data_IF_138123519798
#
_entry.id   IF_138123519798
#
_cell.length_a   1.000
_cell.length_b   1.000
_cell.length_c   1.000
_cell.angle_alpha   90.00
_cell.angle_beta   90.00
_cell.angle_gamma   90.00
#
_symmetry.space_group_name_H-M   'P 1'
#
loop_
_entity.id
_entity.type
_entity.pdbx_description
1 polymer ?
#
# COMPACT_ATOMS: atom_id res chain seq x y z
N UNK A 1 25.66 34.68 -3.27
CA UNK A 1 24.16 33.76 -2.60
C UNK A 1 23.42 33.44 -4.06
N UNK A 2 23.67 32.86 -4.91
CA UNK A 2 22.88 33.22 -6.14
C UNK A 2 21.73 32.40 -5.36
N UNK A 3 20.30 33.08 -6.07
CA UNK A 3 19.10 32.92 -5.91
C UNK A 3 18.67 31.82 -6.93
N UNK A 4 18.59 30.50 -6.40
CA UNK A 4 17.86 29.54 -7.59
C UNK A 4 16.46 29.98 -7.66
N UNK A 5 16.16 30.30 -9.00
CA UNK A 5 14.95 30.30 -9.67
C UNK A 5 14.13 29.10 -8.98
N UNK A 6 13.04 29.34 -8.56
CA UNK A 6 12.22 28.31 -8.51
C UNK A 6 11.60 28.67 -9.71
N UNK A 7 11.82 27.19 -11.33
CA UNK A 7 11.38 27.19 -12.47
C UNK A 7 10.11 26.04 -11.85
N UNK A 8 8.91 26.48 -12.45
CA UNK A 8 8.11 25.78 -11.47
C UNK A 8 8.48 24.49 -13.06
N UNK A 9 8.19 23.37 -12.54
CA UNK A 9 8.57 22.12 -13.25
C UNK A 9 7.64 21.96 -14.22
N UNK A 10 8.03 22.05 -15.69
CA UNK A 10 7.50 21.41 -16.41
C UNK A 10 7.31 20.56 -16.85
N UNK A 11 5.72 20.03 -16.64
CA UNK A 11 5.17 18.48 -16.34
C UNK A 11 4.51 18.18 -17.41
N UNK A 12 5.05 16.91 -18.25
CA UNK A 12 4.28 17.04 -19.52
C UNK A 12 3.64 15.54 -19.17
N UNK A 13 2.32 15.34 -19.62
CA UNK A 13 1.59 14.10 -19.47
C UNK A 13 2.11 12.66 -20.79
N UNK A 14 2.50 11.75 -20.26
CA UNK A 14 3.08 10.84 -20.95
C UNK A 14 2.14 9.74 -20.96
N UNK A 15 1.45 9.62 -20.35
CA UNK A 15 0.02 8.12 -20.29
C UNK A 15 -0.65 8.37 -19.46
N UNK A 16 -1.15 7.35 -18.71
CA UNK A 16 -1.86 7.18 -17.52
C UNK A 16 -1.42 5.17 -16.96
N UNK A 17 -1.75 5.27 -15.78
CA UNK A 17 -1.39 3.43 -15.30
C UNK A 17 -3.22 3.51 -14.57
N UNK A 18 -3.66 2.70 -15.16
CA UNK A 18 -4.77 1.81 -14.68
C UNK A 18 -4.67 1.20 -13.19
N UNK A 19 -5.12 1.20 -12.06
CA UNK A 19 -5.30 0.50 -10.93
C UNK A 19 -6.56 -0.06 -10.68
N UNK A 20 -6.21 -1.17 -10.30
CA UNK A 20 -7.43 -2.34 -9.75
C UNK A 20 -7.25 -2.91 -8.68
N UNK A 21 -5.89 -2.13 -7.95
CA UNK A 21 -5.64 -2.96 -6.42
C UNK A 21 -5.60 -1.76 -5.48
N UNK A 22 -5.58 -0.55 -5.94
CA UNK A 22 -5.58 0.70 -4.97
C UNK A 22 -3.79 0.86 -4.85
N UNK A 23 -3.35 0.60 -5.68
CA UNK A 23 -1.15 1.21 -5.34
C UNK A 23 -0.98 0.24 -6.85
N UNK A 24 0.43 1.39 -6.90
CA UNK A 24 0.79 1.05 -8.03
C UNK A 24 2.49 0.87 -6.94
N UNK A 25 3.36 0.23 -7.89
CA UNK A 25 4.74 -0.34 -8.02
C UNK A 25 5.15 0.28 -8.89
N UNK A 26 6.72 0.80 -8.56
CA UNK A 26 8.09 1.24 -8.77
C UNK A 26 8.64 0.71 -9.11
N UNK A 27 9.29 -0.46 -9.94
CA UNK A 27 10.53 -1.66 -10.20
C UNK A 27 10.86 -1.50 -11.65
N UNK A 28 12.04 -1.53 -11.41
CA UNK A 28 13.00 -2.49 -12.84
C UNK A 28 11.89 -3.23 -13.33
N UNK A 29 11.93 -3.62 -14.35
CA UNK A 29 11.57 -4.42 -15.20
C UNK A 29 11.96 -5.82 -14.95
N UNK A 30 13.42 -5.87 -14.67
CA UNK A 30 14.46 -6.76 -14.72
C UNK A 30 14.22 -7.73 -13.84
N UNK A 31 13.65 -6.90 -12.44
CA UNK A 31 13.15 -7.92 -11.10
C UNK A 31 11.94 -8.52 -11.20
N UNK A 32 10.92 -7.66 -12.33
CA UNK A 32 9.79 -8.51 -12.40
C UNK A 32 9.88 -9.96 -12.58
N UNK A 33 10.86 -10.10 -14.00
CA UNK A 33 10.87 -11.39 -14.42
C UNK A 33 11.50 -12.43 -13.46
N UNK A 34 12.63 -11.66 -12.92
CA UNK A 34 13.49 -13.12 -12.56
C UNK A 34 13.35 -12.91 -10.75
N UNK A 35 12.66 -12.26 -10.04
CA UNK A 35 12.54 -12.49 -8.99
C UNK A 35 10.97 -11.56 -8.21
N UNK A 36 10.01 -11.64 -8.72
CA UNK A 36 8.70 -11.56 -8.30
C UNK A 36 8.37 -13.20 -7.93
N UNK A 37 7.68 -13.50 -6.73
CA UNK A 37 7.76 -14.52 -5.95
C UNK A 37 6.20 -14.42 -6.20
N UNK A 38 5.49 -15.23 -6.67
CA UNK A 38 3.63 -15.65 -7.19
C UNK A 38 3.19 -16.54 -5.99
N UNK A 39 2.36 -16.14 -5.09
CA UNK A 39 1.86 -16.24 -4.55
C UNK A 39 0.50 -16.12 -3.94
N UNK A 40 -0.52 -16.77 -3.40
CA UNK A 40 -1.81 -16.57 -2.79
C UNK A 40 -1.86 -15.08 -1.79
N UNK A 41 -2.67 -14.16 -1.85
CA UNK A 41 -3.11 -13.13 -0.94
C UNK A 41 -3.07 -14.12 0.41
N UNK A 42 -2.44 -12.90 0.99
CA UNK A 42 -2.40 -13.77 2.73
C UNK A 42 -2.96 -12.23 3.61
N UNK A 43 -4.56 -12.39 3.38
CA UNK A 43 -5.21 -11.74 4.01
C UNK A 43 -4.93 -11.35 5.65
N UNK A 44 -4.13 -11.51 6.53
CA UNK A 44 -3.62 -11.44 7.98
C UNK A 44 -4.11 -10.16 8.87
N UNK A 45 -5.32 -10.12 8.84
CA UNK A 45 -6.58 -8.89 10.01
C UNK A 45 -6.59 -10.04 11.58
N UNK A 46 -5.74 -9.13 12.06
CA UNK A 46 -5.87 -9.14 13.32
C UNK A 46 -5.59 -8.05 14.55
N UNK A 47 -6.70 -8.07 15.34
CA UNK A 47 -7.05 -7.22 16.45
C UNK A 47 -6.40 -7.79 17.39
N UNK A 48 -5.79 -6.64 18.42
CA UNK A 48 -5.26 -7.31 19.83
C UNK A 48 -6.32 -6.54 21.08
N UNK A 49 -6.65 -6.89 22.05
CA UNK A 49 -7.35 -6.18 23.08
C UNK A 49 -5.82 -5.25 23.70
N UNK A 50 -6.21 -3.79 24.21
CA UNK A 50 -5.24 -3.47 24.93
C UNK A 50 -4.27 -3.74 25.89
N UNK A 51 -5.81 -4.09 26.62
CA UNK A 51 -5.55 -4.30 28.13
C UNK A 51 -5.04 -6.10 28.43
N UNK A 52 -6.01 -7.27 27.92
CA UNK A 52 -5.79 -8.35 27.75
C UNK A 52 -4.93 -9.19 27.13
N UNK A 53 -4.64 -8.48 26.06
CA UNK A 53 -3.65 -9.09 25.21
C UNK A 53 -4.21 -10.28 24.06
N UNK A 54 -5.76 -10.79 24.10
CA UNK A 54 -6.47 -11.43 23.78
C UNK A 54 -6.22 -10.81 21.98
N UNK A 55 -6.36 -11.70 21.08
CA UNK A 55 -6.02 -11.51 19.84
C UNK A 55 -7.44 -12.35 19.17
N UNK A 56 -7.78 -12.11 18.10
CA UNK A 56 -8.57 -12.11 17.34
C UNK A 56 -8.31 -11.99 15.49
N UNK A 57 -8.54 -12.64 15.00
CA UNK A 57 -8.01 -13.08 13.65
C UNK A 57 -9.42 -13.05 12.55
N UNK A 58 -9.17 -12.22 11.13
CA UNK A 58 -10.33 -12.82 10.40
C UNK A 58 -9.95 -14.04 9.33
N UNK A 59 -10.98 -14.50 9.20
CA UNK A 59 -10.86 -16.26 8.49
C UNK A 59 -10.21 -17.29 9.50
N UNK A 60 -10.22 -16.72 10.94
CA UNK A 60 -10.08 -17.75 11.67
C UNK A 60 -11.17 -17.63 13.08
N UNK A 61 -11.27 -16.55 12.77
CA UNK A 61 -12.03 -16.56 14.63
C UNK A 61 -13.53 -16.28 14.12
N UNK A 62 -13.43 -15.25 12.96
CA UNK A 62 -14.74 -14.53 12.36
C UNK A 62 -14.43 -14.59 10.97
N UNK A 63 -16.00 -14.78 9.91
CA UNK A 63 -15.63 -15.20 8.44
C UNK A 63 -15.85 -13.72 8.26
N UNK A 64 -16.76 -13.42 8.91
CA UNK A 64 -17.14 -11.56 8.30
C UNK A 64 -17.37 -10.89 9.66
N UNK A 65 -17.48 -9.35 9.49
CA UNK A 65 -17.33 -8.38 10.79
C UNK A 65 -18.72 -8.66 11.37
N UNK A 66 -19.64 -8.88 10.77
CA UNK A 66 -21.02 -9.28 11.40
C UNK A 66 -21.30 -10.35 12.13
N UNK A 67 -20.12 -11.44 12.23
CA UNK A 67 -20.52 -12.71 12.84
C UNK A 67 -20.06 -12.81 13.93
N UNK A 68 -20.98 -12.66 15.06
CA UNK A 68 -20.62 -13.08 16.84
C UNK A 68 -19.73 -13.85 17.27
N UNK A 69 -18.90 -13.83 17.88
CA UNK A 69 -17.68 -14.30 18.05
C UNK A 69 -17.57 -15.12 19.58
N UNK A 70 -17.46 -16.25 19.10
CA UNK A 70 -18.64 -17.01 20.63
C UNK A 70 -17.36 -16.55 21.21
N UNK A 71 -16.59 -16.35 22.21
CA UNK A 71 -15.65 -16.35 23.10
C UNK A 71 -16.38 -14.79 23.87
N UNK A 72 -16.95 -13.90 22.84
CA UNK A 72 -17.02 -12.72 23.55
C UNK A 72 -18.54 -12.20 23.48
N UNK A 73 -19.09 -13.18 22.62
CA UNK A 73 -20.70 -12.34 22.94
C UNK A 73 -20.91 -11.57 21.82
N UNK A 74 -19.55 -10.94 20.90
CA UNK A 74 -19.60 -9.99 20.08
C UNK A 74 -19.21 -9.93 18.44
N UNK A 75 -19.52 -9.31 18.15
CA UNK A 75 -19.16 -9.31 16.37
C UNK A 75 -17.43 -8.60 16.87
N UNK A 76 -17.02 -8.88 15.65
CA UNK A 76 -15.61 -7.93 15.27
C UNK A 76 -16.31 -6.42 15.05
N UNK A 77 -17.03 -5.56 14.52
CA UNK A 77 -17.47 -4.86 14.63
C UNK A 77 -17.84 -4.10 15.89
N UNK A 78 -18.45 -4.46 16.92
CA UNK A 78 -18.53 -4.27 18.04
C UNK A 78 -17.88 -4.05 18.72
N UNK A 79 -16.94 -4.92 19.04
CA UNK A 79 -15.65 -5.09 19.50
C UNK A 79 -14.81 -4.00 19.33
N UNK A 80 -14.38 -3.53 17.64
CA UNK A 80 -13.45 -2.27 17.19
C UNK A 80 -14.06 -1.46 18.15
N UNK A 81 -15.55 -1.00 17.69
CA UNK A 81 -16.76 0.26 18.14
C UNK A 81 -16.73 0.64 19.52
N UNK A 82 -15.68 -0.41 20.70
CA UNK A 82 -15.43 -0.18 21.94
C UNK A 82 -13.94 0.78 21.76
N UNK A 83 -13.75 1.04 21.11
CA UNK A 83 -11.59 1.42 21.79
C UNK A 83 -10.93 0.82 21.88
N UNK A 84 -11.26 -0.45 22.55
CA UNK A 84 -10.47 -1.25 23.57
C UNK A 84 -9.52 -2.21 22.64
N UNK A 85 -9.87 -2.52 20.84
CA UNK A 85 -9.25 -3.49 20.39
C UNK A 85 -8.51 -2.31 19.29
N UNK A 86 -7.12 -3.18 19.23
CA UNK A 86 -6.53 -1.95 18.31
C UNK A 86 -6.02 -3.18 16.78
N UNK A 87 -5.61 -2.51 15.69
CA UNK A 87 -5.09 -3.75 14.39
C UNK A 87 -3.89 -3.91 14.69
N UNK A 88 -3.47 -5.30 14.91
CA UNK A 88 -2.02 -5.22 14.68
C UNK A 88 -1.32 -5.63 13.34
N UNK A 89 -0.58 -4.29 13.14
CA UNK A 89 0.30 -3.87 11.82
C UNK A 89 1.15 -5.51 11.55
N UNK A 90 0.95 -6.10 10.60
CA UNK A 90 1.65 -7.23 9.65
C UNK A 90 3.07 -6.46 9.01
N UNK A 91 4.24 -7.01 9.48
CA UNK A 91 5.34 -7.25 9.17
C UNK A 91 5.16 -6.96 7.39
N UNK A 92 5.98 -5.99 7.02
CA UNK A 92 6.37 -6.35 5.59
C UNK A 92 7.00 -7.39 4.97
N UNK A 93 7.01 -8.22 4.71
CA UNK A 93 7.73 -9.88 3.87
C UNK A 93 8.83 -9.25 3.06
N UNK A 94 10.01 -9.55 3.54
CA UNK A 94 10.81 -9.03 2.87
C UNK A 94 11.54 -10.00 0.99
N UNK A 95 10.34 -10.17 0.38
CA UNK A 95 10.60 -10.27 -0.99
C UNK A 95 9.56 -9.28 -2.00
N UNK A 96 9.86 -9.73 -3.13
CA UNK A 96 8.93 -8.90 -4.23
C UNK A 96 8.04 -9.92 -4.73
N UNK A 97 6.85 -9.70 -3.84
CA UNK A 97 5.39 -10.07 -4.55
C UNK A 97 4.44 -9.09 -4.23
N UNK A 98 3.19 -9.71 -4.78
CA UNK A 98 2.15 -9.01 -4.45
C UNK A 98 1.41 -8.81 -3.03
N UNK A 99 1.88 -9.62 -2.11
CA UNK A 99 1.44 -9.55 -0.79
C UNK A 99 2.43 -8.05 -0.03
N UNK A 100 3.94 -8.31 -0.48
CA UNK A 100 4.81 -7.38 0.39
C UNK A 100 4.30 -6.07 -0.36
N UNK A 101 3.81 -6.13 -1.47
CA UNK A 101 3.14 -4.48 -2.14
C UNK A 101 2.07 -4.15 -1.40
N UNK A 102 1.39 -4.96 -1.23
CA UNK A 102 -0.60 -4.24 -0.41
C UNK A 102 0.31 -4.39 1.09
N UNK A 103 1.15 -4.91 1.71
CA UNK A 103 1.29 -4.88 3.09
C UNK A 103 2.36 -3.31 2.93
N UNK A 104 2.89 -3.40 1.71
CA UNK A 104 3.84 -1.69 2.25
C UNK A 104 2.37 -0.52 1.87
N UNK A 105 1.98 -0.87 0.68
CA UNK A 105 0.71 0.43 0.40
C UNK A 105 -0.15 0.90 2.17
N UNK A 106 -0.62 -0.41 2.52
CA UNK A 106 -1.32 0.01 4.05
C UNK A 106 -0.87 0.17 5.05
N UNK A 107 0.64 0.77 5.11
CA UNK A 107 1.41 1.17 6.26
C UNK A 107 1.13 2.84 6.13
N UNK A 108 1.42 2.90 7.66
CA UNK A 108 1.01 4.43 8.00
C UNK A 108 1.32 5.49 6.85
N UNK A 109 2.57 5.35 6.30
CA UNK A 109 2.90 6.09 5.38
C UNK A 109 2.24 6.23 4.13
N UNK A 110 1.09 5.04 3.79
CA UNK A 110 0.65 4.80 2.34
C UNK A 110 1.53 4.51 1.34
N UNK A 111 2.84 4.46 2.07
CA UNK A 111 3.89 3.51 0.64
C UNK A 111 5.32 3.28 1.61
N UNK A 112 6.35 2.75 0.57
CA UNK A 112 7.44 2.41 1.09
C UNK A 112 8.11 1.31 0.31
N UNK A 113 9.36 1.47 0.76
CA UNK A 113 10.35 0.46 0.41
C UNK A 113 10.29 -1.50 0.07
N UNK A 114 10.03 -2.25 -0.40
CA UNK A 114 9.93 -3.91 -0.28
C UNK A 114 10.82 -4.47 -1.14
N UNK A 115 11.11 -5.32 -0.49
CA UNK A 115 12.24 -6.35 -0.75
C UNK A 115 13.57 -5.61 -1.34
N UNK A 116 13.71 -4.64 -1.21
CA UNK A 116 15.05 -4.37 -1.95
C UNK A 116 14.93 -3.63 -2.92
N UNK A 117 13.82 -3.94 -4.07
CA UNK A 117 14.20 -3.54 -4.81
C UNK A 117 12.86 -2.86 -5.65
N UNK A 118 11.86 -2.51 -4.75
CA UNK A 118 10.70 -2.15 -5.27
C UNK A 118 10.25 -0.76 -4.50
N UNK A 119 9.37 0.04 -4.82
CA UNK A 119 8.70 0.79 -4.14
C UNK A 119 7.34 1.00 -4.38
N UNK A 120 6.20 0.66 -3.30
CA UNK A 120 5.02 0.60 -3.30
C UNK A 120 4.12 1.83 -3.08
N UNK A 121 3.29 2.25 -3.32
CA UNK A 121 2.11 3.12 -3.06
C UNK A 121 0.83 3.18 -3.15
N UNK A 122 0.47 3.28 -1.81
CA UNK A 122 -1.00 3.04 -2.19
C UNK A 122 -2.00 4.95 -2.89
N UNK A 123 -3.03 4.62 -3.91
CA UNK A 123 -3.53 5.57 -4.57
C UNK A 123 -4.00 6.39 -3.36
N UNK A 124 -5.49 7.29 -3.75
CA UNK A 124 -5.76 7.83 -2.70
C UNK A 124 -7.37 7.55 -2.51
N UNK A 125 -8.25 7.28 -4.05
CA UNK A 125 -9.16 6.49 -3.24
C UNK A 125 -9.55 5.31 -4.12
N UNK A 126 -8.66 4.50 -4.16
CA UNK A 126 -8.45 3.11 -4.55
C UNK A 126 -8.04 2.83 -6.52
N UNK A 127 -9.07 2.05 -6.97
CA UNK A 127 -9.02 2.13 -8.22
C UNK A 127 -9.60 3.11 -9.15
N UNK A 128 -8.74 3.46 -10.33
CA UNK A 128 -8.90 3.93 -11.27
C UNK A 128 -7.98 4.09 -12.22
N UNK A 129 -8.03 5.24 -13.40
CA UNK A 129 -7.13 5.98 -14.40
C UNK A 129 -5.85 6.90 -13.80
N UNK A 130 -5.05 6.70 -13.88
CA UNK A 130 -3.87 8.01 -13.24
C UNK A 130 -3.16 8.62 -13.87
N UNK A 131 -2.93 9.42 -14.59
CA UNK A 131 -2.22 10.21 -15.31
C UNK A 131 -0.74 10.42 -14.62
N UNK A 132 0.55 9.84 -15.75
CA UNK A 132 1.97 9.58 -15.59
C UNK A 132 2.00 11.43 -16.00
N UNK A 133 3.02 11.93 -15.53
CA UNK A 133 3.54 12.93 -16.02
C UNK A 133 5.32 12.73 -15.89
N UNK A 134 6.08 13.11 -16.34
CA UNK A 134 7.53 14.02 -16.38
C UNK A 134 7.72 15.24 -16.56
N UNK A 135 9.02 15.77 -15.62
CA UNK A 135 9.80 16.61 -16.10
C UNK A 135 11.41 16.45 -16.72
N UNK A 136 12.03 16.88 -17.72
CA UNK A 136 12.76 16.59 -18.60
C UNK A 136 13.45 18.00 -18.31
N UNK A 137 15.16 17.60 -18.88
CA UNK A 137 15.92 18.89 -18.86
C UNK A 137 16.05 19.69 -20.25
N UNK A 138 16.82 20.37 -20.65
CA UNK A 138 17.38 21.16 -21.46
C UNK A 138 17.33 20.10 -23.08
N UNK A 139 17.92 19.02 -23.10
CA UNK A 139 18.20 17.95 -24.16
C UNK A 139 16.90 16.89 -24.33
N UNK A 140 16.09 16.86 -23.53
CA UNK A 140 14.97 16.18 -23.35
C UNK A 140 14.94 14.92 -22.64
N UNK A 141 15.51 14.58 -21.46
CA UNK A 141 15.75 13.55 -21.06
C UNK A 141 15.28 13.88 -19.65
N UNK A 142 14.53 12.76 -19.56
CA UNK A 142 13.59 12.47 -18.04
C UNK A 142 14.30 12.68 -16.62
N UNK A 143 14.42 13.99 -16.05
CA UNK A 143 14.44 13.78 -14.45
C UNK A 143 13.76 13.48 -14.03
N UNK A 144 12.28 13.40 -13.79
CA UNK A 144 11.98 13.00 -12.55
C UNK A 144 10.12 12.33 -13.35
N UNK A 145 10.12 11.95 -12.98
CA UNK A 145 8.43 11.09 -12.72
C UNK A 145 7.11 11.25 -11.53
N UNK A 146 5.94 11.78 -12.25
CA UNK A 146 4.57 12.15 -11.42
C UNK A 146 3.58 10.69 -11.77
N UNK A 147 2.76 10.38 -10.78
CA UNK A 147 1.67 9.99 -10.98
C UNK A 147 0.94 10.88 -10.07
N UNK A 148 -0.09 11.21 -10.69
CA UNK A 148 -0.86 12.21 -10.17
C UNK A 148 -2.45 11.19 -9.69
N UNK A 149 -2.74 11.41 -8.50
CA UNK A 149 -3.86 10.43 -7.67
C UNK A 149 -5.10 11.53 -7.55
N UNK A 150 -4.97 12.49 -7.63
CA UNK A 150 -5.97 13.80 -7.71
C UNK A 150 -6.75 13.82 -8.77
#
# INVERSE_FOLDING_TARGET
MTQKNSVCPNWERIGDVAVDSGQVVIIDPCYIDRRWVIKPLQDVRQYRHKVTGKIVEYEKDFPNYEYVIPEFGQSANQLLATGEWERIVQPVPFELSYNAACRTAQLPARGGNFGGFATAVGTLDGDGQFPVFVERDDRGQILRLMVDFT
#
